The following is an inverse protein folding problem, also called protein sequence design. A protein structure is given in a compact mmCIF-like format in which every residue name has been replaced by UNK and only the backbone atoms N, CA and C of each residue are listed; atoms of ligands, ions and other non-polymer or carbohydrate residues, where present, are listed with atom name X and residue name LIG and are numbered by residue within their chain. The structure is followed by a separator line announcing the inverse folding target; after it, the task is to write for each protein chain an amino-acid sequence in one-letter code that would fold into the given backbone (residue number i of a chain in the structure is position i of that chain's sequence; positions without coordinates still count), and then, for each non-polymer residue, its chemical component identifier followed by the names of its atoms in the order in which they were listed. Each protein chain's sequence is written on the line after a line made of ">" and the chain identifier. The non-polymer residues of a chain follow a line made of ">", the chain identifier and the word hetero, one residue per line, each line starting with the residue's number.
data_IF_057690331491
#
_entry.id   IF_057690331491
#
_cell.length_a   1.000
_cell.length_b   1.000
_cell.length_c   1.000
_cell.angle_alpha   90.00
_cell.angle_beta   90.00
_cell.angle_gamma   90.00
#
_symmetry.space_group_name_H-M   'P 1'
#
loop_
_entity.id
_entity.type
_entity.pdbx_description
1 polymer ?
#
# COMPACT_ATOMS: atom_id res chain seq x y z
N UNK A 1 29.12 20.07 -2.43
CA UNK A 1 28.79 19.59 -1.35
C UNK A 1 27.35 18.86 -1.33
N UNK A 2 26.92 17.85 -0.70
CA UNK A 2 25.87 17.00 -0.65
C UNK A 2 24.80 17.40 -0.30
N UNK A 3 23.50 17.51 -1.22
CA UNK A 3 22.24 18.23 -0.47
C UNK A 3 21.42 16.96 -0.48
N UNK A 4 20.74 16.67 0.67
CA UNK A 4 20.08 15.56 1.33
C UNK A 4 18.24 16.26 0.97
N UNK A 5 17.27 15.19 0.49
CA UNK A 5 16.09 15.98 0.47
C UNK A 5 15.04 15.06 1.07
N UNK A 6 14.71 15.34 2.00
CA UNK A 6 13.07 14.28 2.69
C UNK A 6 12.76 13.94 1.52
N UNK A 7 11.98 12.80 1.04
CA UNK A 7 11.14 12.19 0.51
C UNK A 7 9.55 12.23 0.85
N UNK A 8 8.87 12.84 0.40
CA UNK A 8 7.81 13.35 0.93
C UNK A 8 6.47 13.70 0.26
N UNK A 9 5.57 12.96 0.51
CA UNK A 9 3.89 13.73 -0.07
C UNK A 9 3.29 14.66 0.05
N UNK A 10 2.62 15.34 -0.91
CA UNK A 10 2.86 16.90 -1.03
C UNK A 10 1.31 17.14 -0.86
N UNK A 11 0.90 16.78 0.59
CA UNK A 11 -0.06 17.04 1.31
C UNK A 11 -0.40 18.65 1.42
N UNK A 12 -1.95 19.21 0.79
CA UNK A 12 -2.40 20.35 1.57
C UNK A 12 -3.42 20.27 1.87
N UNK A 13 -3.67 21.15 2.93
CA UNK A 13 -4.85 20.69 3.09
C UNK A 13 -6.16 21.76 3.00
N UNK A 14 -7.25 21.00 2.59
CA UNK A 14 -8.50 21.60 2.11
C UNK A 14 -8.76 22.69 3.23
N UNK A 15 -9.16 22.59 4.18
CA UNK A 15 -9.44 24.22 5.30
C UNK A 15 -7.99 24.38 5.78
N UNK A 16 -7.31 25.33 5.16
CA UNK A 16 -5.84 25.56 5.69
C UNK A 16 -6.35 26.43 7.37
N UNK A 17 -7.36 27.09 7.31
CA UNK A 17 -7.90 27.67 8.68
C UNK A 17 -8.15 27.02 9.89
N UNK A 18 -8.79 26.02 9.41
CA UNK A 18 -9.18 24.68 9.80
C UNK A 18 -8.17 23.90 11.09
N UNK A 19 -7.05 23.37 9.99
CA UNK A 19 -5.80 22.61 10.10
C UNK A 19 -5.00 23.53 11.18
N UNK A 20 -4.59 24.91 10.90
CA UNK A 20 -3.86 25.88 11.56
C UNK A 20 -4.57 25.64 12.75
N UNK A 21 -5.78 25.45 13.17
CA UNK A 21 -6.48 25.33 14.97
C UNK A 21 -6.65 23.70 15.14
N UNK A 22 -5.79 22.98 14.45
CA UNK A 22 -5.99 21.66 15.10
C UNK A 22 -6.96 20.74 14.88
N UNK A 23 -8.01 21.01 13.73
CA UNK A 23 -8.74 20.07 13.33
C UNK A 23 -8.63 19.84 12.46
N UNK A 24 -8.96 18.48 12.39
CA UNK A 24 -8.93 17.57 10.70
C UNK A 24 -9.62 17.89 9.57
N UNK A 25 -8.58 18.42 8.56
CA UNK A 25 -9.29 18.16 7.35
C UNK A 25 -9.02 17.13 6.05
N UNK A 26 -9.70 17.06 4.83
CA UNK A 26 -8.99 16.22 3.80
C UNK A 26 -7.88 16.88 3.42
N UNK A 27 -7.21 16.52 2.60
CA UNK A 27 -5.95 16.90 1.81
C UNK A 27 -6.78 17.45 0.52
N UNK A 28 -6.03 18.66 -0.30
CA UNK A 28 -6.93 18.74 -1.60
C UNK A 28 -6.72 17.81 -2.62
N UNK A 29 -5.69 17.09 -2.21
CA UNK A 29 -5.86 15.75 -3.43
C UNK A 29 -5.13 15.11 -2.42
N UNK A 30 -5.92 14.09 -2.30
CA UNK A 30 -5.41 12.54 -1.70
C UNK A 30 -4.11 11.78 -2.37
N UNK A 31 -3.65 11.13 -1.61
CA UNK A 31 -2.44 9.89 -2.28
C UNK A 31 -3.72 9.03 -2.59
N UNK A 32 -3.47 8.89 -3.89
CA UNK A 32 -4.67 7.64 -4.54
C UNK A 32 -3.35 6.27 -5.08
N UNK A 33 -3.98 5.49 -4.44
CA UNK A 33 -3.57 4.05 -5.11
C UNK A 33 -4.18 3.33 -5.89
N UNK A 34 -4.07 2.98 -6.95
CA UNK A 34 -5.01 2.23 -8.45
C UNK A 34 -4.62 0.57 -8.00
N UNK A 35 -5.59 -0.33 -7.36
CA UNK A 35 -5.62 -1.44 -7.56
C UNK A 35 -5.84 -2.13 -8.71
N UNK A 36 -4.84 -3.15 -9.14
CA UNK A 36 -5.07 -4.10 -10.05
C UNK A 36 -5.94 -4.89 -10.08
N UNK A 37 -7.07 -5.18 -11.32
CA UNK A 37 -7.97 -5.78 -11.27
C UNK A 37 -7.33 -7.39 -11.56
N UNK A 38 -6.38 -7.99 -11.91
CA UNK A 38 -5.95 -8.98 -11.74
C UNK A 38 -5.53 -9.98 -10.28
N UNK A 39 -5.70 -9.34 -9.42
CA UNK A 39 -5.82 -9.87 -8.17
C UNK A 39 -6.82 -10.57 -7.98
N UNK A 40 -6.92 -11.81 -7.42
CA UNK A 40 -7.88 -12.29 -6.94
C UNK A 40 -8.80 -12.16 -5.97
N UNK A 41 -9.98 -12.40 -5.86
CA UNK A 41 -10.71 -11.66 -5.59
C UNK A 41 -10.80 -11.68 -3.58
N UNK A 42 -10.60 -12.38 -3.21
CA UNK A 42 -10.52 -12.69 -1.83
C UNK A 42 -9.35 -11.91 -1.30
N UNK A 43 -8.49 -11.87 -1.88
CA UNK A 43 -6.98 -10.94 -1.83
C UNK A 43 -7.36 -8.93 -1.92
N UNK A 44 -8.09 -8.49 -2.53
CA UNK A 44 -8.47 -7.00 -2.90
C UNK A 44 -8.78 -6.48 -1.79
N UNK A 45 -9.39 -6.98 -0.16
CA UNK A 45 -10.18 -6.72 0.30
C UNK A 45 -8.98 -6.58 1.95
N UNK A 46 -8.09 -7.62 1.75
CA UNK A 46 -6.94 -7.42 2.91
C UNK A 46 -5.71 -6.69 2.17
N UNK A 47 -5.94 -6.45 0.69
CA UNK A 47 -4.50 -5.39 0.06
C UNK A 47 -5.30 -3.84 0.89
N UNK A 48 -6.52 -3.82 0.25
CA UNK A 48 -7.04 -2.63 1.12
C UNK A 48 -7.32 -2.16 2.21
N UNK A 49 -7.65 -2.61 2.85
CA UNK A 49 -7.49 -2.65 4.49
C UNK A 49 -5.98 -2.19 4.96
N UNK A 50 -5.34 -2.75 4.33
CA UNK A 50 -3.55 -2.96 4.78
C UNK A 50 -2.85 -1.23 4.31
N UNK A 51 -3.54 -0.74 3.26
CA UNK A 51 -3.28 0.32 2.48
C UNK A 51 -3.70 1.42 3.74
N UNK A 52 -4.95 1.28 3.96
CA UNK A 52 -6.29 2.58 4.29
C UNK A 52 -5.83 2.64 6.14
N UNK A 53 -4.86 1.39 6.47
CA UNK A 53 -4.64 1.25 7.41
C UNK A 53 -3.42 2.65 8.31
N UNK A 54 -2.85 3.54 7.19
CA UNK A 54 -1.83 4.70 7.52
C UNK A 54 -2.83 5.28 7.89
N UNK A 55 -4.13 6.11 6.77
CA UNK A 55 -4.87 7.10 7.52
C UNK A 55 -5.08 7.09 9.24
N UNK A 56 -5.17 6.25 9.36
CA UNK A 56 -5.03 6.47 10.85
C UNK A 56 -3.07 7.48 11.50
N UNK A 57 -2.33 7.55 10.97
CA UNK A 57 -1.26 7.85 10.98
C UNK A 57 -1.18 9.37 10.16
N UNK A 58 -1.99 9.55 9.41
CA UNK A 58 -2.41 11.18 8.93
C UNK A 58 -3.31 11.65 9.52
N UNK A 59 -4.46 10.87 10.77
CA UNK A 59 -4.93 11.41 11.36
C UNK A 59 -4.80 12.32 12.49
N UNK A 60 -3.12 11.82 13.12
CA UNK A 60 -2.05 12.41 14.25
C UNK A 60 -1.78 13.68 13.62
N UNK A 61 -1.67 13.80 12.43
CA UNK A 61 -0.99 14.98 11.45
C UNK A 61 -2.41 16.15 11.48
N UNK A 62 -3.57 15.59 11.36
CA UNK A 62 -4.39 16.76 10.87
C UNK A 62 -5.09 16.57 9.92
N UNK A 63 -4.70 15.31 9.20
CA UNK A 63 -5.22 14.53 8.07
C UNK A 63 -6.13 13.41 8.37
N UNK A 64 -7.72 13.67 7.36
CA UNK A 64 -8.21 12.64 7.42
C UNK A 64 -8.72 12.18 6.14
N UNK A 65 -9.03 10.63 5.64
CA UNK A 65 -8.55 10.42 4.30
C UNK A 65 -7.47 10.80 3.07
N UNK A 66 -6.77 11.01 3.95
CA UNK A 66 -5.49 11.24 3.34
C UNK A 66 -5.21 10.21 2.48
N UNK A 67 -5.47 8.65 2.33
CA UNK A 67 -5.06 7.98 1.42
C UNK A 67 -6.20 7.27 1.12
N UNK A 68 -6.43 6.90 -0.39
CA UNK A 68 -7.34 6.62 -0.95
C UNK A 68 -7.05 5.15 -1.62
N UNK A 69 -7.82 4.13 -2.13
CA UNK A 69 -7.87 3.04 -2.88
C UNK A 69 -8.72 2.64 -3.86
N UNK A 70 -8.69 3.26 -5.08
CA UNK A 70 -9.74 2.80 -6.23
C UNK A 70 -9.22 1.48 -6.98
N UNK A 71 -9.97 0.95 -7.58
CA UNK A 71 -9.56 0.62 -8.86
C UNK A 71 -9.48 0.33 -9.82
N UNK A 72 -8.95 -0.26 -10.65
CA UNK A 72 -8.23 -0.09 -11.83
C UNK A 72 -10.06 0.28 -12.68
N UNK A 73 -9.93 1.38 -13.60
CA UNK A 73 -11.06 1.80 -14.42
C UNK A 73 -11.13 0.65 -15.59
N UNK A 74 -12.28 -0.04 -15.72
CA UNK A 74 -12.66 -0.92 -16.57
C UNK A 74 -12.38 -0.98 -17.97
N UNK A 75 -12.38 0.84 -18.58
CA UNK A 75 -11.86 1.16 -19.94
C UNK A 75 -10.40 0.97 -20.00
N UNK A 76 -9.35 0.10 -20.14
CA UNK A 76 -7.80 0.17 -19.72
C UNK A 76 -7.63 1.44 -20.65
N UNK A 77 -8.46 1.72 -21.84
CA UNK A 77 -7.60 2.76 -22.57
C UNK A 77 -7.41 4.21 -21.72
N UNK A 78 -7.76 4.51 -20.77
CA UNK A 78 -7.94 5.58 -19.59
C UNK A 78 -6.78 5.63 -18.64
N UNK A 79 -6.03 4.18 -18.49
CA UNK A 79 -5.22 4.46 -17.13
C UNK A 79 -3.89 3.58 -17.91
N UNK A 80 -3.10 4.07 -17.96
CA UNK A 80 -1.45 3.52 -18.07
C UNK A 80 -0.57 3.29 -16.93
N UNK A 81 -0.83 1.66 -15.89
CA UNK A 81 -0.01 1.78 -14.54
C UNK A 81 1.47 1.93 -14.74
N UNK A 82 2.24 2.42 -15.98
CA UNK A 82 3.45 2.34 -16.19
C UNK A 82 3.56 3.94 -16.45
N UNK A 83 2.22 5.01 -16.49
CA UNK A 83 2.77 6.59 -16.16
C UNK A 83 2.82 6.99 -15.00
N UNK A 84 3.89 7.58 -14.59
CA UNK A 84 4.11 8.35 -13.55
C UNK A 84 3.39 9.16 -12.63
N UNK A 85 1.91 9.30 -13.61
CA UNK A 85 0.53 9.98 -13.03
C UNK A 85 -0.39 8.93 -12.32
N UNK A 86 0.36 7.87 -12.07
CA UNK A 86 -0.79 6.79 -11.63
C UNK A 86 -0.25 5.90 -10.29
N UNK A 87 -0.19 6.20 -8.55
CA UNK A 87 0.29 5.39 -7.92
C UNK A 87 -0.63 3.74 -8.04
N UNK A 88 0.28 3.00 -8.26
CA UNK A 88 -0.23 1.63 -9.02
C UNK A 88 -0.27 0.43 -7.16
N UNK A 89 -0.99 -0.32 -6.78
CA UNK A 89 -0.71 -1.79 -6.19
C UNK A 89 -1.23 -2.94 -7.54
N UNK A 90 -0.03 -3.42 -7.94
CA UNK A 90 0.23 -4.42 -8.79
C UNK A 90 0.36 -5.71 -8.92
N UNK A 91 -0.46 -6.49 -9.27
CA UNK A 91 -0.69 -8.18 -9.55
C UNK A 91 0.58 -8.81 -10.69
N UNK A 92 1.99 -9.38 -9.91
CA UNK A 92 2.59 -9.98 -10.66
C UNK A 92 2.66 -10.96 -10.98
N UNK A 93 2.32 -11.79 -11.99
CA UNK A 93 2.02 -13.39 -11.97
C UNK A 93 3.78 -13.57 -12.46
N UNK A 94 4.36 -14.45 -11.19
CA UNK A 94 5.88 -14.72 -11.66
C UNK A 94 6.00 -16.23 -10.88
N UNK A 95 7.00 -17.13 -11.14
CA UNK A 95 7.16 -18.57 -11.05
C UNK A 95 8.28 -18.40 -9.86
N UNK A 96 8.80 -17.14 -10.01
CA UNK A 96 9.87 -16.81 -9.17
C UNK A 96 9.92 -16.46 -6.99
N UNK A 97 10.16 -16.85 -6.30
CA UNK A 97 9.78 -16.59 -5.19
C UNK A 97 10.35 -15.20 -4.58
N UNK A 98 9.23 -14.59 -5.17
CA UNK A 98 9.79 -12.82 -5.02
C UNK A 98 8.88 -12.32 -3.47
N UNK A 99 9.79 -11.35 -2.78
CA UNK A 99 9.12 -10.64 -1.56
C UNK A 99 8.76 -9.40 -2.49
N UNK A 100 7.32 -8.95 -1.57
CA UNK A 100 6.71 -7.41 -2.23
C UNK A 100 7.56 -6.83 -1.85
N UNK A 101 7.27 -5.61 -3.07
CA UNK A 101 8.34 -4.67 -3.31
C UNK A 101 7.57 -3.26 -3.49
N UNK A 102 8.63 -2.25 -3.15
CA UNK A 102 7.58 -1.40 -3.40
C UNK A 102 8.96 -0.11 -4.37
N UNK A 103 8.25 0.93 -5.38
CA UNK A 103 9.29 1.65 -6.17
C UNK A 103 8.26 3.22 -5.42
N UNK A 104 9.49 4.07 -5.78
CA UNK A 104 9.06 5.35 -5.55
C UNK A 104 9.56 6.21 -6.96
N UNK A 105 8.88 7.30 -7.08
CA UNK A 105 9.59 8.01 -8.34
C UNK A 105 9.47 9.57 -7.41
N UNK A 106 10.65 10.59 -7.31
CA UNK A 106 10.42 11.12 -6.33
C UNK A 106 10.81 12.55 -7.32
N UNK A 107 10.42 13.74 -7.11
CA UNK A 107 11.20 14.84 -7.86
C UNK A 107 12.55 15.43 -7.52
N UNK A 108 13.42 15.33 -8.10
CA UNK A 108 15.25 15.47 -7.50
C UNK A 108 15.33 17.21 -6.94
N UNK A 109 14.32 17.63 -7.07
CA UNK A 109 14.96 19.25 -7.07
C UNK A 109 14.25 19.56 -5.83
N UNK A 110 12.55 18.84 -5.30
CA UNK A 110 11.97 19.00 -3.71
C UNK A 110 11.94 18.21 -3.39
N UNK A 111 11.93 16.55 -3.38
CA UNK A 111 11.89 15.50 -2.73
C UNK A 111 10.38 14.95 -2.52
N UNK A 112 9.62 15.85 -3.77
CA UNK A 112 8.48 15.63 -3.31
C UNK A 112 8.31 14.08 -4.18
N UNK A 113 7.64 13.44 -3.93
CA UNK A 113 6.87 11.82 -4.43
C UNK A 113 6.08 12.22 -5.11
N UNK A 114 6.39 11.45 -6.21
CA UNK A 114 5.12 11.75 -7.65
C UNK A 114 4.49 10.60 -8.13
N UNK A 115 4.73 9.63 -7.66
CA UNK A 115 4.58 8.28 -7.84
C UNK A 115 5.04 7.35 -6.89
N UNK A 116 4.47 6.73 -6.65
CA UNK A 116 4.35 4.86 -6.02
C UNK A 116 4.19 4.25 -5.97
N UNK A 117 4.23 2.62 -6.76
CA UNK A 117 4.03 1.33 -7.15
C UNK A 117 4.21 0.59 -5.94
N UNK A 118 3.72 -0.66 -5.52
CA UNK A 118 3.69 -1.47 -4.91
C UNK A 118 3.54 -3.09 -5.54
N UNK A 119 4.27 -3.97 -5.66
CA UNK A 119 4.56 -5.24 -6.59
C UNK A 119 3.88 -6.14 -5.86
N UNK A 120 2.75 -6.93 -5.41
CA UNK A 120 2.67 -8.40 -5.19
C UNK A 120 2.87 -9.56 -6.35
N UNK A 121 3.94 -10.48 -5.68
CA UNK A 121 3.35 -11.41 -6.59
C UNK A 121 3.13 -12.69 -6.08
N UNK A 122 2.50 -13.40 -7.20
CA UNK A 122 1.50 -14.32 -7.00
C UNK A 122 2.03 -15.60 -6.03
N UNK A 123 3.37 -15.60 -5.92
CA UNK A 123 3.75 -16.42 -4.82
C UNK A 123 3.23 -16.10 -2.98
N UNK A 124 2.90 -14.76 -2.89
CA UNK A 124 2.62 -14.29 -1.84
C UNK A 124 1.75 -15.07 -0.99
N UNK A 125 1.26 -16.01 -0.87
CA UNK A 125 0.22 -17.17 -0.14
C UNK A 125 1.48 -18.38 0.50
N UNK A 126 2.02 -18.56 -0.54
CA UNK A 126 3.19 -20.03 0.10
C UNK A 126 4.18 -19.11 0.77
N UNK A 127 4.53 -17.47 0.53
CA UNK A 127 5.39 -17.08 1.74
C UNK A 127 4.95 -16.54 2.84
N UNK A 128 3.71 -16.40 2.88
CA UNK A 128 3.17 -16.04 4.30
C UNK A 128 2.56 -17.29 4.67
N UNK A 129 2.54 -18.29 4.38
CA UNK A 129 2.29 -19.49 5.17
C UNK A 129 3.61 -20.03 5.81
N UNK A 130 4.93 -19.93 4.89
CA UNK A 130 6.00 -20.06 4.78
C UNK A 130 6.78 -19.48 6.52
N UNK A 131 6.09 -18.14 6.25
CA UNK A 131 6.43 -17.47 7.69
C UNK A 131 5.92 -17.78 8.54
N UNK A 132 4.55 -17.93 8.49
CA UNK A 132 3.16 -18.10 9.85
C UNK A 132 4.22 -19.52 10.35
N UNK A 133 4.23 -20.50 9.46
CA UNK A 133 4.54 -21.82 9.70
C UNK A 133 6.09 -21.89 10.57
N UNK A 134 6.80 -20.82 10.37
CA UNK A 134 8.25 -20.62 10.86
C UNK A 134 8.26 -20.33 12.42
N UNK A 135 7.37 -19.27 12.27
CA UNK A 135 6.91 -18.51 13.45
C UNK A 135 6.44 -18.84 14.49
N UNK A 136 5.36 -19.58 14.19
CA UNK A 136 4.21 -19.78 14.98
C UNK A 136 3.74 -21.65 15.09
N UNK A 137 4.47 -22.16 14.43
CA UNK A 137 3.59 -23.70 14.09
C UNK A 137 3.74 -24.46 15.67
N UNK A 138 4.93 -23.80 16.33
CA UNK A 138 5.23 -24.42 17.98
C UNK A 138 3.56 -24.44 19.10
N UNK A 139 3.20 -22.85 18.55
CA UNK A 139 2.03 -22.94 19.41
C UNK A 139 0.40 -22.80 18.73
N UNK A 140 1.06 -22.83 17.12
CA UNK A 140 -0.71 -22.08 16.59
C UNK A 140 -0.72 -23.35 15.30
N UNK A 141 -1.61 -24.96 15.83
CA UNK A 141 -1.14 -25.97 15.16
C UNK A 141 -2.10 -25.65 13.97
N UNK A 142 -2.97 -24.57 13.68
CA UNK A 142 -3.97 -23.97 12.32
C UNK A 142 -2.76 -23.78 11.35
N UNK A 143 -1.51 -23.33 11.35
CA UNK A 143 -0.35 -23.02 10.55
C UNK A 143 0.17 -24.01 10.20
N UNK A 144 -0.43 -25.40 10.30
CA UNK A 144 0.99 -26.79 10.06
C UNK A 144 -0.04 -27.54 9.00
N UNK A 145 -1.09 -27.03 8.88
CA UNK A 145 -1.82 -27.27 7.16
C UNK A 145 -1.32 -26.99 6.11
N UNK A 146 -1.41 -27.52 4.62
CA UNK A 146 -0.87 -27.56 3.77
C UNK A 146 -0.96 -26.24 2.93
N UNK A 147 -1.61 -24.83 3.60
CA UNK A 147 -2.46 -23.65 3.31
C UNK A 147 -2.85 -22.68 4.64
N UNK A 148 -2.84 -21.41 4.33
CA UNK A 148 -3.36 -20.71 6.17
C UNK A 148 -4.88 -21.27 5.90
N UNK A 149 -5.60 -21.13 6.87
CA UNK A 149 -6.33 -20.93 7.30
C UNK A 149 -6.83 -18.98 6.41
N UNK A 150 -8.31 -19.06 5.47
CA UNK A 150 -8.17 -17.91 5.32
C UNK A 150 -8.31 -16.37 5.89
N UNK A 151 -8.60 -16.42 6.54
CA UNK A 151 -8.47 -15.40 7.79
C UNK A 151 -7.36 -15.00 8.29
N UNK A 152 -6.66 -16.28 8.75
CA UNK A 152 -5.02 -15.72 8.95
C UNK A 152 -4.41 -15.36 7.85
N UNK A 153 -4.55 -16.04 6.63
CA UNK A 153 -3.76 -15.18 5.40
C UNK A 153 -4.26 -13.91 4.63
N UNK A 154 -5.53 -13.26 5.51
CA UNK A 154 -6.21 -12.06 4.52
C UNK A 154 -5.36 -11.41 6.19
N UNK A 155 -5.50 -11.89 7.45
CA UNK A 155 -4.32 -11.04 8.38
C UNK A 155 -2.87 -10.66 7.98
N UNK A 156 -2.35 -11.97 7.87
CA UNK A 156 -1.07 -11.34 7.52
C UNK A 156 -0.76 -10.62 5.96
N UNK A 157 -1.32 -10.66 5.07
CA UNK A 157 -1.50 -10.10 3.90
C UNK A 157 -1.54 -8.66 4.34
N UNK A 158 -2.63 -8.20 5.00
CA UNK A 158 -2.89 -7.30 5.04
C UNK A 158 -1.61 -6.00 5.95
N UNK A 159 -1.48 -7.06 6.82
CA UNK A 159 -0.07 -6.66 7.82
C UNK A 159 1.39 -6.15 6.84
N UNK A 160 1.32 -7.12 5.87
CA UNK A 160 2.45 -7.38 4.84
C UNK A 160 2.37 -5.70 4.28
N UNK A 161 0.95 -5.86 3.79
CA UNK A 161 0.67 -4.49 2.44
C UNK A 161 0.99 -3.24 3.52
N UNK A 162 0.72 -3.30 4.86
CA UNK A 162 0.60 -1.90 5.60
C UNK A 162 2.20 -1.84 6.16
N UNK A 163 3.04 -2.68 5.89
CA UNK A 163 4.70 -2.86 6.46
C UNK A 163 4.85 -2.56 4.94
N UNK A 164 4.82 -2.49 3.63
CA UNK A 164 5.51 -2.21 2.68
C UNK A 164 4.85 -0.97 2.43
N UNK A 165 3.40 -0.24 2.38
CA UNK A 165 2.88 1.05 2.15
C UNK A 165 3.86 1.93 3.27
N UNK A 166 4.60 1.54 4.53
CA UNK A 166 5.30 2.55 5.31
C UNK A 166 6.49 2.75 4.36
N UNK A 167 7.05 2.35 3.53
CA UNK A 167 8.03 2.32 2.57
C UNK A 167 7.95 3.73 1.73
N UNK A 168 6.78 3.90 1.62
CA UNK A 168 5.97 4.63 0.02
C UNK A 168 5.66 6.01 0.70
N UNK A 169 5.45 6.09 1.87
CA UNK A 169 4.47 7.29 2.74
C UNK A 169 5.86 7.81 3.32
#
# INVERSE_FOLDING_TARGET
>A
QRIFYAHRWNLVPKDKKGYAKGKLTEPVVPIRFYMDDAFPENWKKPIREGVLQWNKAFEKIGFKNAIEVVDFPQKRGDLDPDNIEYSCIRYVPSGASALPSSDIHVNPNTGEIMEASMFIYSNVETLLHRQSYVETAAVDPSVRSNRLPEAKFAEALSFLVTKEMGRML
#
